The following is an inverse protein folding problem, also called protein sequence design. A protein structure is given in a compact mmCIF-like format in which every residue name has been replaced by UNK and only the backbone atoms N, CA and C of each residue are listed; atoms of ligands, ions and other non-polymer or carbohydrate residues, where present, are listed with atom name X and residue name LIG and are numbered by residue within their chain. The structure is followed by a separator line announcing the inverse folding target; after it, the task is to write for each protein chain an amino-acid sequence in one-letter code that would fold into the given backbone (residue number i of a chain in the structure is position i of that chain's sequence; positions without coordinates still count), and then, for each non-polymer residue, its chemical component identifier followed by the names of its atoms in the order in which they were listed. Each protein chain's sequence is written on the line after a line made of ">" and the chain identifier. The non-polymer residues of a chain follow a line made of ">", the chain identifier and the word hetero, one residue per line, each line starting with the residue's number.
data_IF_151272794310
#
_entry.id   IF_151272794310
#
_cell.length_a   1.000
_cell.length_b   1.000
_cell.length_c   1.000
_cell.angle_alpha   90.00
_cell.angle_beta   90.00
_cell.angle_gamma   90.00
#
_symmetry.space_group_name_H-M   'P 1'
#
loop_
_entity.id
_entity.type
_entity.pdbx_description
1 polymer ?
#
# COMPACT_ATOMS: atom_id res chain seq x y z
N UNK A 1 -6.31 11.91 1.09
CA UNK A 1 -7.92 10.96 1.21
C UNK A 1 -7.09 9.47 2.31
N UNK A 2 -7.59 9.07 2.68
CA UNK A 2 -7.18 8.04 3.60
C UNK A 2 -8.56 7.06 3.16
N UNK A 3 -8.08 5.57 2.39
CA UNK A 3 -8.56 4.88 2.40
C UNK A 3 -8.25 3.44 3.09
N UNK A 4 -9.56 2.90 3.70
CA UNK A 4 -9.22 1.38 4.43
C UNK A 4 -9.23 0.04 3.62
N UNK A 5 -8.73 -0.47 3.07
CA UNK A 5 -8.89 -1.64 2.60
C UNK A 5 -7.62 -2.69 2.20
N UNK A 6 -8.43 -4.10 1.59
CA UNK A 6 -7.39 -5.50 1.24
C UNK A 6 -6.17 -3.94 0.06
N UNK A 7 -4.89 -4.50 0.33
CA UNK A 7 -3.65 -4.52 -1.00
C UNK A 7 -3.75 -6.01 -1.56
N UNK A 8 -3.46 -5.73 -2.95
CA UNK A 8 -2.56 -6.90 -3.21
C UNK A 8 -1.17 -7.22 -3.56
N UNK A 9 -0.68 -8.37 -2.62
CA UNK A 9 1.09 -8.03 -2.62
C UNK A 9 1.44 -9.19 -3.86
N UNK A 10 2.48 -8.29 -4.77
CA UNK A 10 2.88 -8.65 -6.19
C UNK A 10 4.34 -8.84 -5.99
N UNK A 11 4.81 -10.17 -6.50
CA UNK A 11 6.45 -10.53 -6.42
C UNK A 11 7.09 -10.26 -7.60
N UNK A 12 6.21 -9.23 -8.52
CA UNK A 12 6.64 -8.99 -9.95
C UNK A 12 5.79 -7.75 -10.41
N UNK A 13 7.11 -6.45 -9.98
CA UNK A 13 6.39 -5.67 -10.50
C UNK A 13 6.11 -4.96 -11.66
N UNK A 14 5.36 -4.40 -12.22
CA UNK A 14 4.85 -3.46 -13.59
C UNK A 14 4.70 -5.02 -14.56
N UNK A 15 4.14 -6.54 -14.32
CA UNK A 15 3.64 -7.45 -14.80
C UNK A 15 2.13 -8.10 -14.79
N UNK A 16 1.99 -7.05 -13.38
CA UNK A 16 0.43 -7.16 -13.74
C UNK A 16 -0.29 -7.12 -15.45
N UNK A 17 -0.98 -8.29 -15.66
CA UNK A 17 -2.12 -8.37 -16.71
C UNK A 17 -3.47 -7.65 -16.69
N UNK A 18 -4.26 -7.31 -17.69
CA UNK A 18 -5.44 -6.22 -17.38
C UNK A 18 -6.62 -7.35 -17.04
N UNK A 19 -6.19 -9.20 -16.99
CA UNK A 19 -6.78 -10.05 -16.04
C UNK A 19 -6.71 -10.34 -14.59
N UNK A 20 -5.26 -10.05 -14.16
CA UNK A 20 -5.11 -9.46 -13.16
C UNK A 20 -5.85 -8.50 -12.18
N UNK A 21 -5.69 -7.24 -13.10
CA UNK A 21 -6.05 -6.15 -12.50
C UNK A 21 -7.56 -5.94 -12.51
N UNK A 22 -8.08 -6.71 -13.45
CA UNK A 22 -9.68 -6.89 -13.60
C UNK A 22 -10.45 -7.50 -12.15
N UNK A 23 -9.34 -8.82 -12.17
CA UNK A 23 -10.28 -9.48 -10.54
C UNK A 23 -9.52 -8.75 -9.31
N UNK A 24 -8.59 -8.07 -9.27
CA UNK A 24 -8.14 -7.37 -8.44
C UNK A 24 -9.25 -5.96 -7.81
N UNK A 25 -9.98 -5.52 -8.83
CA UNK A 25 -10.66 -4.59 -8.73
C UNK A 25 -12.37 -4.97 -8.40
N UNK A 26 -12.26 -6.41 -8.83
CA UNK A 26 -13.75 -7.25 -8.76
C UNK A 26 -13.55 -7.71 -7.02
N UNK A 27 -12.31 -7.78 -6.25
CA UNK A 27 -12.10 -8.02 -4.97
C UNK A 27 -11.65 -6.77 -4.01
N UNK A 28 -12.43 -5.54 -4.96
CA UNK A 28 -11.94 -4.27 -4.09
C UNK A 28 -10.85 -3.84 -3.23
N UNK A 29 -9.80 -4.47 -4.17
CA UNK A 29 -8.46 -4.21 -3.56
C UNK A 29 -7.74 -3.03 -4.68
N UNK A 30 -7.57 -2.13 -3.80
CA UNK A 30 -7.26 -0.27 -4.31
C UNK A 30 -5.81 -0.41 -4.67
N UNK A 31 -5.16 -1.37 -4.14
CA UNK A 31 -3.59 -0.86 -4.44
C UNK A 31 -3.13 -2.14 -4.35
N UNK A 32 -1.60 -2.19 -5.21
CA UNK A 32 -0.76 -3.16 -5.21
C UNK A 32 0.35 -2.91 -4.27
N UNK A 33 0.75 -3.79 -3.91
CA UNK A 33 2.39 -3.42 -3.27
C UNK A 33 2.99 -4.72 -3.13
N UNK A 34 4.25 -4.95 -2.32
CA UNK A 34 4.90 -6.49 -2.32
C UNK A 34 5.08 -7.02 -0.76
N UNK A 35 5.08 -6.36 0.17
CA UNK A 35 5.63 -6.22 1.40
C UNK A 35 4.60 -7.03 2.40
N UNK A 36 3.26 -6.32 2.55
CA UNK A 36 1.97 -6.05 3.69
C UNK A 36 1.42 -8.24 3.54
N UNK A 37 1.18 -8.68 2.58
CA UNK A 37 0.97 -9.90 2.80
C UNK A 37 1.84 -10.81 3.67
N UNK A 38 3.11 -10.37 3.09
CA UNK A 38 3.96 -11.29 3.74
C UNK A 38 4.48 -11.16 5.43
N UNK A 39 4.42 -9.59 5.58
CA UNK A 39 4.28 -8.91 6.61
C UNK A 39 3.08 -9.81 7.58
N UNK A 40 2.13 -9.69 7.50
CA UNK A 40 1.15 -10.26 7.67
C UNK A 40 1.35 -11.56 8.02
N UNK A 41 1.50 -12.04 7.56
CA UNK A 41 1.72 -13.80 7.85
C UNK A 41 2.81 -13.72 8.90
N UNK A 42 3.99 -13.28 8.58
CA UNK A 42 4.91 -13.33 9.70
C UNK A 42 4.78 -12.87 11.44
N UNK A 43 3.86 -11.60 11.16
CA UNK A 43 3.07 -11.36 12.21
C UNK A 43 2.18 -12.51 12.73
N UNK A 44 1.71 -12.99 12.22
CA UNK A 44 0.26 -13.88 12.70
C UNK A 44 1.19 -15.02 13.49
N UNK A 45 2.15 -15.30 12.54
CA UNK A 45 2.94 -16.77 13.43
C UNK A 45 3.89 -16.03 14.30
N UNK A 46 4.20 -15.16 14.73
CA UNK A 46 4.76 -14.02 16.00
C UNK A 46 3.65 -13.64 17.15
N UNK A 47 2.39 -14.07 16.84
CA UNK A 47 1.66 -13.34 17.18
C UNK A 47 1.58 -12.12 17.97
N UNK A 48 2.35 -11.35 16.87
CA UNK A 48 2.36 -9.75 17.26
C UNK A 48 1.38 -8.80 16.20
N UNK A 49 0.85 -8.19 16.82
CA UNK A 49 -0.46 -7.06 16.15
C UNK A 49 0.69 -6.26 14.98
N UNK A 50 -0.14 -6.05 14.01
CA UNK A 50 0.31 -5.37 13.09
C UNK A 50 -0.06 -4.50 12.01
N UNK A 51 0.22 -2.99 11.81
CA UNK A 51 -0.94 -2.30 10.92
C UNK A 51 0.52 -1.69 10.09
N UNK A 52 -0.40 -2.17 8.42
CA UNK A 52 0.31 -1.50 7.22
C UNK A 52 -0.41 -0.28 6.86
N UNK A 53 0.89 1.22 7.10
CA UNK A 53 -0.04 1.97 6.18
C UNK A 53 0.82 2.37 4.92
N UNK A 54 0.33 2.79 3.72
CA UNK A 54 0.51 3.05 2.43
C UNK A 54 0.45 3.99 1.66
N UNK A 55 1.42 4.73 1.44
CA UNK A 55 1.66 5.92 0.71
C UNK A 55 1.25 5.33 -0.74
N UNK A 56 0.14 5.87 -1.44
CA UNK A 56 0.19 5.31 -3.34
C UNK A 56 0.82 6.38 -4.02
N UNK A 57 1.91 6.36 -4.37
CA UNK A 57 2.71 6.95 -5.19
C UNK A 57 2.85 7.25 -6.82
N UNK A 58 1.91 5.98 -7.64
CA UNK A 58 1.89 6.14 -8.76
C UNK A 58 0.55 5.59 -9.34
N UNK A 59 -0.16 5.49 -9.96
CA UNK A 59 -0.72 4.41 -10.90
C UNK A 59 -0.68 3.43 -11.79
N UNK A 60 0.63 3.22 -11.57
CA UNK A 60 0.94 1.89 -12.66
C UNK A 60 1.11 2.35 -13.91
N UNK A 61 2.33 3.10 -13.74
CA UNK A 61 3.13 3.64 -15.31
C UNK A 61 1.84 4.37 -16.16
N UNK A 62 0.17 4.45 -15.77
CA UNK A 62 -0.65 5.16 -16.45
C UNK A 62 -0.67 6.50 -17.11
N UNK A 63 0.03 7.32 -15.97
CA UNK A 63 0.02 9.18 -16.20
C UNK A 63 1.50 9.12 -16.81
N UNK A 64 1.81 10.08 -17.48
CA UNK A 64 3.16 10.69 -17.66
C UNK A 64 3.72 11.00 -16.76
N UNK A 65 5.00 10.71 -16.41
CA UNK A 65 5.63 11.63 -15.17
C UNK A 65 5.17 11.26 -14.05
N UNK A 66 4.51 9.95 -13.63
CA UNK A 66 4.16 9.93 -12.45
C UNK A 66 5.02 9.01 -11.01
N UNK A 67 5.82 9.17 -11.94
CA UNK A 67 7.16 8.26 -11.01
C UNK A 67 8.42 9.54 -10.46
N UNK A 68 7.74 10.73 -10.94
CA UNK A 68 8.54 11.85 -10.07
C UNK A 68 8.09 12.61 -9.11
N UNK A 69 9.09 12.28 -7.84
CA UNK A 69 8.89 12.04 -6.85
C UNK A 69 8.31 13.91 -6.26
N UNK A 70 7.20 14.20 -5.05
CA UNK A 70 7.20 15.59 -4.89
C UNK A 70 7.98 15.74 -4.17
N UNK A 71 8.44 17.20 -3.31
CA UNK A 71 9.06 17.68 -2.36
C UNK A 71 8.79 16.52 -1.06
N UNK A 72 9.97 16.18 -0.44
CA UNK A 72 10.20 15.37 0.05
C UNK A 72 9.74 13.52 0.28
N UNK A 73 9.27 13.23 -0.70
CA UNK A 73 8.25 12.09 -1.05
C UNK A 73 7.15 11.82 -0.62
N UNK A 74 6.47 12.82 -0.30
CA UNK A 74 5.52 12.64 0.73
C UNK A 74 5.69 12.41 2.20
N UNK A 75 7.13 12.17 2.82
CA UNK A 75 7.67 11.92 4.12
C UNK A 75 6.45 12.48 5.53
N UNK A 76 6.52 13.92 5.19
CA UNK A 76 5.84 14.72 6.14
C UNK A 76 4.20 14.30 6.22
N UNK A 77 3.74 14.16 5.49
CA UNK A 77 2.52 13.37 5.91
C UNK A 77 2.39 12.16 5.90
N UNK A 78 3.61 10.88 5.84
CA UNK A 78 3.17 9.94 6.53
C UNK A 78 3.40 9.99 7.87
N UNK A 79 4.74 10.78 7.86
CA UNK A 79 4.88 11.00 9.40
C UNK A 79 3.42 11.30 10.71
N UNK A 80 3.10 12.45 9.69
CA UNK A 80 1.51 12.83 10.31
C UNK A 80 0.60 12.04 10.72
N UNK A 81 0.20 11.03 9.97
CA UNK A 81 -0.23 10.03 9.78
C UNK A 81 0.15 8.94 10.75
N UNK A 82 1.41 8.71 10.81
CA UNK A 82 1.90 7.82 11.63
C UNK A 82 1.97 8.24 13.34
N UNK A 83 1.94 9.52 13.26
CA UNK A 83 1.98 10.45 14.73
C UNK A 83 0.49 9.87 14.96
N UNK A 84 -0.43 10.17 14.70
CA UNK A 84 -1.57 10.28 14.99
C UNK A 84 -2.10 8.71 15.62
N UNK A 85 -1.78 7.36 14.39
CA UNK A 85 -2.25 6.66 14.58
C UNK A 85 -1.04 5.88 16.01
N UNK A 86 -0.19 6.39 16.19
CA UNK A 86 0.48 6.01 17.09
C UNK A 86 -0.01 6.68 18.72
N UNK A 87 -0.77 7.70 18.61
CA UNK A 87 -1.89 8.51 19.48
C UNK A 87 -3.02 8.03 19.62
N UNK A 88 -3.77 7.34 19.00
CA UNK A 88 -4.67 6.23 19.06
C UNK A 88 -4.59 5.19 19.15
N UNK A 89 -3.69 4.50 19.51
CA UNK A 89 -3.67 2.67 19.86
C UNK A 89 -2.70 3.29 21.38
N UNK A 90 -3.81 3.15 22.44
CA UNK A 90 -3.18 2.55 23.67
C UNK A 90 -3.07 1.06 24.38
#
# INVERSE_FOLDING_TARGET
>A
MLILGATGATDAPFRETEDAITAARARGTPAVEMEAAGLHAFAQVRNRAVVCLANATNQMGTIEGEFEKREDNGTPDALAVVSRVVKCLR
#
